data_IF_158854798715
#
_entry.id   IF_158854798715
#
_cell.length_a   1.000
_cell.length_b   1.000
_cell.length_c   1.000
_cell.angle_alpha   90.00
_cell.angle_beta   90.00
_cell.angle_gamma   90.00
#
_symmetry.space_group_name_H-M   'P 1'
#
loop_
_entity.id
_entity.type
_entity.pdbx_description
1 polymer ?
#
# COMPACT_ATOMS: atom_id res chain seq x y z
N UNK A 1 9.33 20.30 14.51
CA UNK A 1 10.90 20.55 14.59
C UNK A 1 11.12 21.09 13.10
N UNK A 2 10.93 19.74 12.02
CA UNK A 2 11.41 20.27 11.19
C UNK A 2 11.19 21.91 10.32
N UNK A 3 9.72 21.95 10.39
CA UNK A 3 9.22 23.05 9.55
C UNK A 3 9.65 24.34 10.31
N UNK A 4 9.73 24.41 12.14
CA UNK A 4 10.02 25.52 11.77
C UNK A 4 11.65 25.64 12.72
N UNK A 5 12.57 24.95 12.08
CA UNK A 5 14.05 24.68 11.45
C UNK A 5 14.17 25.27 10.19
N UNK A 6 13.08 24.99 9.54
CA UNK A 6 13.57 25.24 7.74
C UNK A 6 14.09 24.02 7.47
N UNK A 7 13.80 22.97 7.66
CA UNK A 7 14.56 21.53 7.52
C UNK A 7 13.26 20.90 6.08
N UNK A 8 14.26 20.46 4.95
CA UNK A 8 13.78 19.08 4.58
C UNK A 8 13.05 18.17 5.06
N UNK A 9 11.51 17.79 4.99
CA UNK A 9 11.26 16.41 5.57
C UNK A 9 10.78 15.47 4.49
N UNK A 10 11.51 14.27 4.97
CA UNK A 10 11.14 13.29 4.21
C UNK A 10 10.37 12.07 4.94
N UNK A 11 9.01 11.49 4.30
CA UNK A 11 8.40 10.66 5.38
C UNK A 11 8.32 9.66 4.10
N UNK A 12 8.82 8.41 4.70
CA UNK A 12 8.68 7.07 4.21
C UNK A 12 8.35 6.01 5.13
N UNK A 13 7.51 5.40 4.25
CA UNK A 13 6.68 3.84 4.79
C UNK A 13 7.83 2.92 4.52
N UNK A 14 7.55 1.41 4.20
CA UNK A 14 8.65 0.33 3.92
C UNK A 14 9.46 1.07 2.79
N UNK A 15 9.80 2.49 2.32
CA UNK A 15 10.55 2.44 1.24
C UNK A 15 11.00 1.78 -0.33
N UNK A 16 9.63 0.56 0.08
CA UNK A 16 9.50 0.30 -1.41
C UNK A 16 9.02 0.84 -3.15
N UNK A 17 8.60 1.66 -2.84
CA UNK A 17 8.46 3.01 -3.92
C UNK A 17 9.26 4.27 -3.63
N UNK A 18 10.53 3.77 -3.90
CA UNK A 18 11.49 4.75 -3.66
C UNK A 18 12.82 4.44 -4.53
N UNK A 19 13.13 5.16 -5.55
CA UNK A 19 14.70 5.51 -5.69
C UNK A 19 15.26 6.51 -4.90
N UNK A 20 16.28 6.01 -4.23
CA UNK A 20 17.28 7.06 -3.21
C UNK A 20 18.74 7.16 -3.88
N UNK A 21 18.93 8.49 -3.91
CA UNK A 21 20.37 8.99 -4.27
C UNK A 21 21.37 8.27 -3.63
N UNK A 22 22.75 8.15 -3.99
CA UNK A 22 23.61 7.92 -3.15
C UNK A 22 24.29 8.89 -2.09
N UNK A 23 23.68 10.33 -2.60
CA UNK A 23 24.25 11.19 -2.26
C UNK A 23 23.16 11.38 -0.62
N UNK A 24 23.78 12.17 0.86
CA UNK A 24 23.01 11.80 2.11
C UNK A 24 22.08 12.59 1.76
N UNK A 25 20.28 12.76 2.32
CA UNK A 25 19.18 13.62 2.34
C UNK A 25 20.21 14.27 3.74
N UNK A 26 19.73 15.71 2.91
CA UNK A 26 20.24 17.11 3.79
C UNK A 26 18.74 17.94 4.56
N UNK A 27 18.41 16.59 5.21
CA UNK A 27 17.12 17.02 6.30
C UNK A 27 16.63 16.12 6.93
N UNK A 28 15.49 16.29 7.35
CA UNK A 28 14.74 14.85 8.31
C UNK A 28 14.05 13.97 7.88
N UNK A 29 14.44 12.54 7.93
CA UNK A 29 13.57 11.55 7.65
C UNK A 29 12.68 10.94 8.88
N UNK A 30 11.95 10.51 8.68
CA UNK A 30 10.74 10.39 9.89
C UNK A 30 9.91 9.26 9.21
N UNK A 31 10.15 8.03 9.92
CA UNK A 31 9.33 6.64 9.39
C UNK A 31 8.31 6.25 10.70
N UNK A 32 7.12 6.03 10.99
CA UNK A 32 6.26 5.82 11.43
C UNK A 32 6.45 4.32 11.62
N UNK A 33 7.11 3.97 13.03
CA UNK A 33 6.83 2.60 13.39
C UNK A 33 5.95 1.70 14.30
N UNK A 34 4.75 2.76 14.60
CA UNK A 34 3.92 2.48 15.22
C UNK A 34 2.86 1.36 14.10
N UNK A 35 1.95 0.57 15.01
CA UNK A 35 1.63 -0.70 14.41
C UNK A 35 0.36 -1.62 15.03
N UNK A 36 -0.34 -0.90 15.49
CA UNK A 36 -1.98 -1.20 16.76
C UNK A 36 -2.45 -0.83 15.19
N UNK A 37 -3.57 -2.29 14.69
CA UNK A 37 -5.43 -2.13 14.31
C UNK A 37 -6.07 -2.37 15.15
N UNK A 38 -7.19 -1.46 15.11
CA UNK A 38 -8.36 -2.19 16.03
C UNK A 38 -9.38 -2.14 15.10
N UNK A 39 -10.53 -2.70 15.68
CA UNK A 39 -11.91 -2.51 15.09
C UNK A 39 -12.46 -1.57 15.75
N UNK A 40 -13.30 -0.76 15.00
CA UNK A 40 -13.89 0.48 15.90
C UNK A 40 -15.41 -0.06 16.57
N UNK A 41 -15.81 -1.32 15.82
CA UNK A 41 -17.37 -1.44 16.06
C UNK A 41 -17.64 -2.64 17.26
N UNK A 42 -18.65 -1.89 17.87
CA UNK A 42 -18.71 -2.33 19.04
C UNK A 42 -19.59 -4.38 18.68
N UNK A 43 -20.87 -3.89 17.65
CA UNK A 43 -21.40 -4.42 16.68
C UNK A 43 -21.12 -4.12 15.18
N UNK A 44 -20.96 -4.97 14.17
CA UNK A 44 -20.45 -4.27 12.77
C UNK A 44 -22.25 -3.41 12.37
N UNK A 45 -22.01 -2.66 11.97
CA UNK A 45 -23.30 -1.84 11.30
C UNK A 45 -23.77 -2.56 10.16
N UNK A 46 -24.97 -2.59 9.86
CA UNK A 46 -25.81 -2.56 8.08
C UNK A 46 -25.87 -1.34 7.47
N UNK A 47 -25.27 -1.66 6.36
CA UNK A 47 -25.49 -0.64 5.17
C UNK A 47 -26.06 -1.05 4.14
N UNK A 48 -27.21 -0.72 3.36
CA UNK A 48 -27.66 -1.79 2.30
C UNK A 48 -28.04 -2.79 2.20
N UNK A 49 -28.28 -3.75 3.30
CA UNK A 49 -28.05 -5.11 3.83
C UNK A 49 -27.18 -6.07 3.84
N UNK A 50 -26.01 -5.00 3.77
CA UNK A 50 -24.19 -5.77 4.35
C UNK A 50 -23.57 -5.66 5.29
N UNK A 51 -23.11 -6.01 6.48
CA UNK A 51 -22.56 -5.84 7.34
C UNK A 51 -21.36 -5.28 7.20
N UNK A 52 -21.09 -3.76 7.84
CA UNK A 52 -19.94 -3.04 7.40
C UNK A 52 -19.09 -2.59 8.65
N UNK A 53 -17.72 -3.66 8.69
CA UNK A 53 -16.88 -3.15 10.21
C UNK A 53 -15.38 -1.96 9.66
N UNK A 54 -15.53 -0.96 10.36
CA UNK A 54 -14.42 0.11 10.36
C UNK A 54 -13.69 -0.56 11.26
N UNK A 55 -12.58 -0.75 10.40
CA UNK A 55 -10.85 -1.15 10.86
C UNK A 55 -10.01 0.04 10.55
N UNK A 56 -9.33 0.38 11.93
CA UNK A 56 -8.20 1.37 11.98
C UNK A 56 -6.90 0.93 12.29
N UNK A 57 -5.98 1.14 11.60
CA UNK A 57 -4.45 0.71 11.16
C UNK A 57 -4.02 2.56 11.53
N UNK A 58 -2.45 2.15 12.72
CA UNK A 58 -1.47 3.21 12.23
C UNK A 58 -0.79 2.88 10.97
N UNK A 59 -0.54 4.43 10.28
CA UNK A 59 0.33 4.46 9.21
C UNK A 59 1.76 3.53 9.13
N UNK A 60 2.14 3.48 10.28
CA UNK A 60 3.29 2.01 10.52
C UNK A 60 3.33 0.35 10.58
N UNK A 61 1.88 0.66 10.10
CA UNK A 61 1.75 -1.04 10.63
C UNK A 61 2.05 -1.56 9.22
N UNK A 62 2.89 -2.79 8.68
CA UNK A 62 2.48 -3.59 7.90
C UNK A 62 1.48 -3.45 6.97
N UNK A 63 1.79 -3.54 5.50
CA UNK A 63 0.53 -3.36 4.64
C UNK A 63 -0.17 -5.12 4.47
N UNK A 64 0.78 -5.92 4.42
CA UNK A 64 0.48 -7.29 4.33
C UNK A 64 -0.04 -7.92 5.53
N UNK A 65 0.62 -7.37 6.85
CA UNK A 65 -0.16 -8.00 8.08
C UNK A 65 -0.96 -7.12 8.49
N UNK A 66 -1.97 -6.04 8.15
CA UNK A 66 -2.81 -5.52 8.06
C UNK A 66 -3.76 -6.22 7.09
N UNK A 67 -3.87 -7.16 5.79
CA UNK A 67 -4.50 -7.69 5.20
C UNK A 67 -4.75 -8.75 5.46
N UNK A 68 -3.66 -10.20 5.99
CA UNK A 68 -4.07 -11.18 6.88
C UNK A 68 -4.90 -10.87 7.90
N UNK A 69 -4.54 -10.28 8.94
CA UNK A 69 -5.57 -9.58 10.07
C UNK A 69 -7.07 -9.34 9.49
N UNK A 70 -7.07 -8.46 8.55
CA UNK A 70 -8.41 -8.27 7.66
C UNK A 70 -9.27 -9.80 7.73
N UNK A 71 -8.30 -10.35 6.61
CA UNK A 71 -8.65 -12.13 5.81
C UNK A 71 -9.14 -13.02 7.41
N UNK A 72 -8.37 -12.67 8.41
CA UNK A 72 -8.61 -13.66 9.65
C UNK A 72 -9.85 -13.35 10.13
N UNK A 73 -10.25 -12.09 9.88
CA UNK A 73 -11.74 -11.62 10.57
C UNK A 73 -12.99 -12.41 9.55
N UNK A 74 -12.35 -12.45 8.62
CA UNK A 74 -13.64 -12.84 7.44
C UNK A 74 -14.12 -11.18 7.35
N UNK A 75 -13.54 -10.54 7.08
CA UNK A 75 -13.25 -9.05 6.05
C UNK A 75 -13.10 -8.86 4.56
N UNK A 76 -13.88 -9.08 3.83
CA UNK A 76 -13.49 -8.57 2.27
C UNK A 76 -13.33 -7.10 2.15
N UNK A 77 -12.32 -6.84 0.79
CA UNK A 77 -11.96 -5.66 0.73
C UNK A 77 -10.82 -5.20 0.49
N UNK A 78 -10.19 -5.93 0.70
CA UNK A 78 -8.05 -5.84 0.66
C UNK A 78 -7.63 -7.23 0.23
N UNK A 79 -8.56 -8.43 0.42
CA UNK A 79 -7.02 -9.47 -0.10
C UNK A 79 -6.56 -9.84 -1.33
N UNK A 80 -7.24 -9.15 -2.11
CA UNK A 80 -6.54 -8.65 -3.44
C UNK A 80 -5.25 -7.51 -3.84
N UNK A 81 -5.32 -7.20 -2.77
CA UNK A 81 -3.88 -6.51 -2.72
C UNK A 81 -2.99 -7.06 -1.53
N UNK A 82 -3.49 -8.67 -1.45
CA UNK A 82 -1.83 -9.07 -0.24
C UNK A 82 -0.55 -9.23 -1.06
N UNK A 83 0.13 -9.35 -0.55
CA UNK A 83 1.73 -9.13 -0.63
C UNK A 83 2.15 -7.75 -1.13
N UNK A 84 1.79 -6.87 -1.02
CA UNK A 84 2.38 -5.51 -1.59
C UNK A 84 3.00 -4.98 -0.25
N UNK A 85 4.32 -4.31 -1.05
CA UNK A 85 5.25 -4.32 0.26
C UNK A 85 4.64 -3.06 0.59
N UNK A 86 5.13 -2.36 1.57
CA UNK A 86 5.17 -1.22 2.23
C UNK A 86 4.17 -1.00 3.63
N UNK A 87 3.70 0.12 3.88
CA UNK A 87 3.06 0.34 5.62
C UNK A 87 1.69 0.87 4.92
N UNK A 88 0.63 0.80 6.12
CA UNK A 88 -0.58 1.09 5.62
C UNK A 88 -0.46 2.51 5.23
N UNK A 89 -0.31 3.21 5.95
CA UNK A 89 0.14 5.03 5.30
C UNK A 89 0.90 5.15 4.41
N UNK A 90 1.47 4.75 3.80
CA UNK A 90 1.92 4.81 2.45
C UNK A 90 1.15 3.96 1.35
N UNK A 91 -0.13 2.70 1.80
CA UNK A 91 -1.06 2.67 0.77
C UNK A 91 -1.93 3.71 0.44
N UNK A 92 -2.33 4.47 1.23
CA UNK A 92 -3.77 5.39 0.79
C UNK A 92 -2.77 6.93 -0.29
N UNK A 93 -1.58 6.77 -0.02
CA UNK A 93 -0.32 8.31 -0.67
C UNK A 93 -1.10 8.47 -1.97
N UNK A 94 -0.68 6.99 -2.81
CA UNK A 94 -0.73 6.67 -4.33
C UNK A 94 -1.85 5.94 -4.68
N UNK A 95 -2.97 6.14 -3.68
CA UNK A 95 -4.05 4.48 -4.03
C UNK A 95 -3.36 3.14 -4.43
N UNK A 96 -2.78 2.43 -3.73
CA UNK A 96 -2.47 1.01 -4.62
C UNK A 96 -3.60 0.29 -5.12
N UNK A 97 -3.35 -0.69 -5.66
CA UNK A 97 -4.11 -1.16 -6.31
C UNK A 97 -3.35 -2.53 -7.24
N UNK A 98 -3.84 -3.89 -7.11
CA UNK A 98 -3.44 -4.79 -7.59
C UNK A 98 -4.57 -6.04 -8.03
N UNK A 99 -4.93 -7.00 -8.94
CA UNK A 99 -6.10 -7.65 -9.11
C UNK A 99 -6.94 -7.44 -9.15
N UNK A 100 -7.52 -6.33 -9.23
CA UNK A 100 -8.63 -5.79 -9.59
C UNK A 100 -9.43 -4.93 -8.22
N UNK A 101 -8.73 -5.25 -7.26
CA UNK A 101 -8.69 -3.95 -5.82
C UNK A 101 -7.86 -2.36 -6.15
N UNK A 102 -8.59 -1.68 -5.61
CA UNK A 102 -7.69 -0.47 -5.16
C UNK A 102 -8.26 -0.60 -3.91
N UNK A 103 -7.21 -0.06 -3.11
CA UNK A 103 -6.90 0.73 -1.91
C UNK A 103 -8.45 1.93 -1.50
N UNK A 104 -8.62 2.43 -2.25
CA UNK A 104 -9.84 3.60 -2.59
C UNK A 104 -10.98 3.18 -2.17
N UNK A 105 -11.15 1.69 -2.53
CA UNK A 105 -12.11 1.06 -2.78
C UNK A 105 -12.73 0.98 -0.72
N UNK A 106 -11.63 0.75 -0.21
CA UNK A 106 -12.19 0.10 1.39
C UNK A 106 -11.65 1.37 2.41
N UNK A 107 -11.18 2.44 2.01
CA UNK A 107 -11.07 3.61 2.68
C UNK A 107 -12.06 4.52 3.37
N UNK A 108 -12.34 4.02 4.49
CA UNK A 108 -13.40 5.63 5.12
C UNK A 108 -12.79 7.17 4.95
N UNK A 109 -11.81 6.76 6.07
CA UNK A 109 -10.88 8.09 6.63
C UNK A 109 -9.70 8.18 6.98
N UNK A 110 -9.07 9.13 6.55
CA UNK A 110 -7.44 9.16 6.56
C UNK A 110 -6.81 10.29 7.79
N UNK A 111 -6.74 9.66 9.13
CA UNK A 111 -6.09 10.94 10.27
C UNK A 111 -4.59 11.34 9.37
N UNK A 112 -4.36 12.56 9.37
CA UNK A 112 -3.04 13.30 8.86
C UNK A 112 -2.75 14.42 9.81
N UNK A 113 -1.71 14.49 9.59
CA UNK A 113 -0.89 15.94 10.34
C UNK A 113 -0.80 17.05 9.47
N UNK A 114 -1.52 17.68 9.45
CA UNK A 114 -1.40 19.09 8.14
C UNK A 114 -0.05 19.87 8.49
N UNK A 115 0.92 20.01 7.78
CA UNK A 115 1.85 20.98 8.23
C UNK A 115 1.86 22.11 8.16
N UNK A 116 0.84 22.55 6.91
CA UNK A 116 0.63 24.24 6.77
C UNK A 116 -0.27 24.88 8.01
N UNK A 117 -1.16 23.74 8.42
CA UNK A 117 -2.33 24.62 9.12
C UNK A 117 -1.68 24.15 11.11
N UNK A 118 -0.74 23.25 10.78
CA UNK A 118 -0.14 22.56 11.99
C UNK A 118 -0.98 21.87 13.39
N UNK A 119 -2.06 21.19 12.57
CA UNK A 119 -3.05 20.40 13.58
C UNK A 119 -3.35 18.72 12.99
N UNK A 120 -4.04 18.35 13.66
CA UNK A 120 -4.01 16.51 13.07
C UNK A 120 -6.28 17.16 12.19
N UNK A 121 -5.75 16.98 10.83
CA UNK A 121 -7.38 16.45 10.32
C UNK A 121 -7.40 15.14 9.88
N UNK A 122 -8.84 14.95 9.98
CA UNK A 122 -9.37 13.90 9.16
C UNK A 122 -9.99 14.06 7.81
N UNK A 123 -9.38 13.19 6.90
CA UNK A 123 -9.56 13.35 5.38
C UNK A 123 -10.88 12.38 5.06
N UNK A 124 -11.89 12.61 4.22
CA UNK A 124 -12.59 11.67 3.86
C UNK A 124 -12.52 11.28 2.69
N UNK A 125 -12.47 10.16 2.64
CA UNK A 125 -12.41 9.15 1.55
C UNK A 125 -13.09 10.30 -0.16
N UNK A 126 -13.61 11.01 0.04
CA UNK A 126 -14.06 11.77 -0.89
C UNK A 126 -13.05 12.91 -1.22
N UNK A 127 -12.48 13.72 -0.08
CA UNK A 127 -11.35 14.91 0.33
C UNK A 127 -10.13 14.22 -0.46
N UNK A 128 -9.81 12.94 -0.32
CA UNK A 128 -8.70 11.88 -0.88
C UNK A 128 -8.79 12.67 -2.39
N UNK A 129 -9.45 12.43 -2.79
CA UNK A 129 -9.79 12.46 -4.45
C UNK A 129 -8.68 11.76 -5.06
N UNK A 130 -9.39 10.51 -4.78
CA UNK A 130 -8.16 8.95 -5.04
C UNK A 130 -8.42 8.89 -6.62
N UNK A 131 -7.44 8.16 -7.42
CA UNK A 131 -7.59 8.13 -8.86
C UNK A 131 -6.42 7.34 -9.43
N UNK A 132 -6.12 7.12 -10.58
CA UNK A 132 -5.18 5.84 -10.68
C UNK A 132 -3.75 6.15 -10.08
N UNK A 133 -3.19 5.30 -9.21
CA UNK A 133 -2.31 5.66 -8.48
C UNK A 133 -2.13 7.18 -8.33
N UNK A 134 -3.15 8.25 -7.63
CA UNK A 134 -2.93 9.28 -7.29
C UNK A 134 -4.58 9.25 -6.07
N UNK A 135 -3.77 10.34 -5.18
CA UNK A 135 -4.32 10.83 -4.64
C UNK A 135 -4.34 12.33 -3.34
N UNK A 136 -4.99 13.11 -2.44
CA UNK A 136 -4.72 14.71 -2.72
C UNK A 136 -3.67 14.75 -2.05
N UNK A 137 -3.37 13.25 -0.97
CA UNK A 137 -1.98 13.11 -0.36
C UNK A 137 -0.51 13.73 -1.36
N UNK A 138 -0.96 12.24 -2.16
CA UNK A 138 0.43 12.56 -3.03
C UNK A 138 0.53 14.20 -3.93
N UNK A 139 -0.69 14.14 -4.56
CA UNK A 139 -0.89 15.63 -5.47
C UNK A 139 -0.16 16.81 -4.59
N UNK A 140 -0.71 16.97 -3.28
CA UNK A 140 0.20 18.03 -2.21
C UNK A 140 1.45 17.98 -2.13
N UNK A 141 2.30 16.99 -2.60
CA UNK A 141 3.74 16.78 -2.45
C UNK A 141 4.02 17.44 -3.76
N UNK A 142 3.24 17.63 -4.88
CA UNK A 142 3.74 18.15 -6.19
C UNK A 142 3.61 19.43 -6.53
N UNK A 143 2.68 20.04 -5.16
CA UNK A 143 2.00 21.46 -5.47
C UNK A 143 3.23 22.67 -6.06
N UNK A 144 4.20 22.29 -5.82
CA UNK A 144 5.56 22.94 -6.55
C UNK A 144 5.61 23.28 -8.46
N UNK A 145 6.62 24.10 -8.84
CA UNK A 145 6.48 24.51 -9.90
C UNK A 145 6.53 22.90 -11.09
N UNK A 146 5.85 23.40 -11.91
CA UNK A 146 5.28 22.19 -12.92
C UNK A 146 6.64 21.19 -13.61
N UNK A 147 7.61 21.91 -13.45
CA UNK A 147 9.20 21.60 -13.71
C UNK A 147 9.85 21.95 -12.68
N UNK A 148 10.41 20.73 -11.76
CA UNK A 148 11.16 21.05 -10.84
C UNK A 148 12.40 21.53 -11.01
N UNK A 149 13.29 22.27 -10.03
CA UNK A 149 14.39 22.34 -10.11
C UNK A 149 15.62 21.12 -9.90
N UNK A 150 16.58 21.05 -9.78
CA UNK A 150 17.32 20.26 -10.13
C UNK A 150 17.23 19.14 -8.24
N UNK A 151 17.66 20.54 -7.81
CA UNK A 151 17.08 20.41 -5.64
C UNK A 151 15.85 20.31 -5.56
N UNK A 152 14.97 19.94 -6.15
CA UNK A 152 13.12 19.87 -5.87
C UNK A 152 13.31 18.60 -5.41
N UNK A 153 12.39 18.12 -4.08
CA UNK A 153 12.14 17.14 -3.43
C UNK A 153 10.76 17.40 -3.20
N UNK A 154 10.53 16.24 -3.13
CA UNK A 154 8.72 16.34 -3.02
C UNK A 154 8.34 16.52 -1.30
N UNK A 155 8.28 17.34 -0.85
CA UNK A 155 8.04 17.22 0.79
C UNK A 155 5.95 17.32 0.72
N UNK A 156 5.90 17.00 1.43
CA UNK A 156 4.53 15.96 2.27
C UNK A 156 3.84 17.16 3.22
N UNK A 157 2.95 17.74 2.33
CA UNK A 157 2.18 18.68 3.09
C UNK A 157 1.32 17.57 4.41
N UNK A 158 0.63 16.38 4.31
CA UNK A 158 0.54 15.42 5.06
C UNK A 158 1.24 14.06 5.40
N UNK A 159 1.33 14.13 6.32
CA UNK A 159 1.82 13.29 7.02
C UNK A 159 0.67 12.21 7.47
N UNK A 160 0.58 10.37 6.95
CA UNK A 160 -0.54 9.91 7.58
C UNK A 160 -0.13 9.47 8.56
N UNK A 161 -1.38 9.61 9.75
CA UNK A 161 -0.94 9.24 10.97
C UNK A 161 -1.87 7.73 11.62
N UNK A 162 -3.09 7.40 10.63
CA UNK A 162 -3.65 6.42 10.68
C UNK A 162 -5.07 6.48 9.77
N UNK A 163 -5.15 5.10 9.10
CA UNK A 163 -6.12 4.73 8.09
C UNK A 163 -7.53 4.25 8.51
N UNK A 164 -8.78 5.04 8.75
CA UNK A 164 -9.75 3.81 8.99
C UNK A 164 -10.40 3.26 7.76
N UNK A 165 -10.72 2.34 7.56
CA UNK A 165 -11.38 0.80 6.43
C UNK A 165 -12.77 1.11 6.73
N UNK A 166 -13.49 1.05 5.51
CA UNK A 166 -14.75 0.32 5.75
C UNK A 166 -14.71 -1.05 5.08
N UNK A 167 -15.33 -1.61 5.63
CA UNK A 167 -14.93 -3.57 4.82
C UNK A 167 -16.01 -4.20 5.47
N UNK A 168 -16.23 -4.76 4.56
CA UNK A 168 -17.82 -5.68 4.58
C UNK A 168 -17.39 -6.94 5.38
N UNK A 169 -17.94 -7.47 6.55
CA UNK A 169 -17.83 -8.81 7.09
C UNK A 169 -18.89 -10.07 6.20
N UNK A 170 -17.89 -10.50 5.14
CA UNK A 170 -17.82 -11.64 4.62
C UNK A 170 -16.58 -12.67 4.47
N UNK A 171 -17.32 -13.77 4.22
CA UNK A 171 -15.59 -14.65 4.11
C UNK A 171 -15.45 -15.19 2.64
N UNK A 172 -16.44 -14.41 1.46
CA UNK A 172 -15.96 -14.71 0.18
C UNK A 172 -15.65 -13.14 -0.10
N UNK A 173 -14.79 -12.98 -1.14
CA UNK A 173 -14.76 -11.90 -2.10
C UNK A 173 -14.72 -12.18 -3.59
N UNK A 174 -14.88 -11.14 -3.87
CA UNK A 174 -14.91 -11.17 -5.74
C UNK A 174 -13.68 -11.64 -6.37
N UNK A 175 -13.54 -12.22 -7.48
CA UNK A 175 -12.29 -12.47 -8.13
C UNK A 175 -12.31 -11.26 -9.64
N UNK A 176 -11.44 -10.37 -9.58
CA UNK A 176 -11.82 -9.01 -9.95
C UNK A 176 -10.97 -9.30 -11.08
N UNK A 177 -10.04 -9.98 -11.55
CA UNK A 177 -8.67 -10.25 -11.78
C UNK A 177 -8.46 -11.65 -12.98
N UNK A 178 -8.42 -11.58 -14.39
CA UNK A 178 -8.31 -12.72 -15.30
C UNK A 178 -7.34 -13.27 -14.46
N UNK A 179 -6.31 -12.82 -14.08
CA UNK A 179 -4.92 -13.69 -13.83
C UNK A 179 -5.26 -14.05 -12.84
N UNK A 180 -5.92 -14.13 -11.76
CA UNK A 180 -6.47 -14.63 -10.35
C UNK A 180 -6.78 -15.69 -10.71
N UNK A 181 -8.22 -15.51 -12.05
CA UNK A 181 -9.31 -16.37 -11.94
C UNK A 181 -8.62 -17.36 -12.31
N UNK A 182 -7.69 -17.17 -13.57
CA UNK A 182 -6.74 -18.41 -13.89
C UNK A 182 -6.36 -19.24 -12.89
N UNK A 183 -4.96 -18.65 -11.99
CA UNK A 183 -4.89 -19.32 -10.75
C UNK A 183 -6.02 -20.32 -9.79
N UNK A 184 -6.96 -19.82 -9.94
CA UNK A 184 -8.29 -20.08 -8.46
C UNK A 184 -8.84 -21.21 -10.08
N UNK A 185 -8.68 -21.25 -11.24
CA UNK A 185 -9.71 -22.22 -12.16
C UNK A 185 -11.48 -21.65 -12.13
N UNK A 186 -11.91 -20.24 -12.03
CA UNK A 186 -12.90 -19.66 -12.21
C UNK A 186 -12.73 -18.76 -12.95
N UNK A 187 -13.78 -17.90 -12.94
CA UNK A 187 -14.25 -16.66 -14.06
C UNK A 187 -14.09 -15.57 -12.79
N UNK A 188 -13.77 -14.21 -13.82
CA UNK A 188 -13.72 -13.07 -13.55
C UNK A 188 -15.09 -12.87 -12.91
N UNK A 189 -15.29 -12.78 -11.83
CA UNK A 189 -16.49 -12.04 -11.03
C UNK A 189 -17.22 -12.96 -10.12
N UNK A 190 -16.53 -14.17 -10.42
CA UNK A 190 -16.82 -15.61 -9.17
C UNK A 190 -16.70 -15.28 -7.83
N UNK A 191 -17.25 -15.10 -6.92
CA UNK A 191 -16.47 -15.32 -5.12
C UNK A 191 -16.27 -16.45 -4.82
N UNK A 192 -15.09 -15.86 -4.07
CA UNK A 192 -14.08 -17.42 -3.42
C UNK A 192 -14.10 -16.75 -2.57
N UNK A 193 -13.63 -18.01 -1.38
CA UNK A 193 -13.08 -17.52 0.21
C UNK A 193 -11.66 -15.99 0.04
N UNK A 194 -11.94 -15.43 0.99
CA UNK A 194 -11.13 -14.27 1.21
C UNK A 194 -9.39 -14.92 1.10
N UNK A 195 -9.51 -16.39 2.11
CA UNK A 195 -8.14 -16.51 2.00
C UNK A 195 -7.81 -17.35 1.03
N UNK A 196 -8.48 -18.09 0.47
CA UNK A 196 -8.22 -18.67 -0.82
C UNK A 196 -7.81 -17.82 -2.60
N UNK A 197 -8.43 -16.38 -2.40
CA UNK A 197 -7.80 -15.60 -3.11
C UNK A 197 -6.51 -15.07 -2.06
N UNK A 198 -6.19 -14.94 -1.22
CA UNK A 198 -5.01 -14.16 -0.63
C UNK A 198 -4.03 -15.02 -1.23
N UNK A 199 -4.67 -16.47 -0.72
CA UNK A 199 -3.21 -17.53 -0.90
C UNK A 199 -3.04 -17.47 -2.30
N UNK A 200 -3.82 -17.14 -3.59
CA UNK A 200 -3.66 -17.32 -5.26
C UNK A 200 -2.65 -16.36 -5.23
N UNK A 201 -3.11 -14.79 -4.81
CA UNK A 201 -2.53 -13.63 -5.18
C UNK A 201 -0.72 -13.68 -4.74
N UNK A 202 -0.65 -14.20 -3.17
CA UNK A 202 0.57 -14.55 -2.47
C UNK A 202 1.39 -15.06 -3.59
N UNK A 203 0.29 -16.32 -4.09
CA UNK A 203 1.62 -17.71 -5.17
C UNK A 203 2.04 -16.89 -6.50
N UNK A 204 0.77 -16.23 -7.16
CA UNK A 204 1.25 -15.36 -8.46
C UNK A 204 2.37 -14.53 -8.02
N UNK A 205 2.35 -13.55 -7.08
CA UNK A 205 3.33 -12.31 -6.68
C UNK A 205 4.69 -13.39 -6.46
N UNK A 206 4.74 -14.43 -5.91
CA UNK A 206 5.52 -15.54 -5.22
C UNK A 206 6.65 -15.66 -6.68
N UNK A 207 5.63 -16.30 -7.44
CA UNK A 207 6.11 -16.69 -8.94
C UNK A 207 7.25 -15.68 -10.27
N UNK A 208 6.48 -14.33 -9.61
CA UNK A 208 7.03 -13.22 -10.05
C UNK A 208 8.67 -12.38 -9.57
N UNK A 209 8.75 -13.17 -8.40
CA UNK A 209 9.68 -12.71 -7.27
C UNK A 209 8.91 -10.84 -6.89
N UNK A 210 7.49 -10.64 -6.67
CA UNK A 210 7.56 -9.46 -6.15
C UNK A 210 6.65 -9.32 -4.91
N UNK A 211 7.21 -10.59 -4.11
CA UNK A 211 6.88 -10.63 -2.57
C UNK A 211 8.03 -10.20 -1.92
N UNK A 212 7.94 -8.99 -0.97
CA UNK A 212 9.33 -8.26 -0.12
C UNK A 212 9.90 -10.11 0.56
N UNK A 213 11.41 -9.88 0.32
CA UNK A 213 12.42 -9.96 0.90
C UNK A 213 12.91 -10.00 2.49
N UNK A 214 12.27 -11.03 3.41
CA UNK A 214 12.21 -10.66 4.67
C UNK A 214 13.21 -10.27 5.34
N UNK A 215 14.93 -10.99 4.66
CA UNK A 215 15.85 -10.03 5.16
C UNK A 215 16.07 -8.25 4.83
N UNK A 216 15.26 -8.09 4.42
CA UNK A 216 15.44 -6.42 4.63
C UNK A 216 14.53 -5.58 5.96
N UNK A 217 13.97 -6.83 6.60
CA UNK A 217 13.23 -6.17 8.08
C UNK A 217 14.08 -6.58 8.97
N UNK A 218 15.75 -7.34 8.66
CA UNK A 218 16.66 -7.51 9.45
C UNK A 218 17.76 -6.46 9.70
N UNK A 219 17.08 -5.34 8.70
CA UNK A 219 18.39 -4.40 8.57
C UNK A 219 18.33 -3.34 9.58
N UNK A 220 18.71 -2.13 9.68
CA UNK A 220 19.27 -1.15 10.48
C UNK A 220 17.88 -0.26 10.60
N UNK A 221 17.38 -0.24 9.52
CA UNK A 221 16.14 0.82 8.87
C UNK A 221 14.79 0.33 9.12
N UNK A 222 14.65 -0.44 9.46
CA UNK A 222 13.52 -1.77 9.81
C UNK A 222 13.76 -2.05 11.34
N UNK A 223 14.72 -1.78 11.86
CA UNK A 223 14.41 -1.86 13.69
C UNK A 223 13.14 -1.31 14.00
N UNK A 224 12.78 -1.79 14.95
CA UNK A 224 11.91 -1.58 15.73
C UNK A 224 10.67 -1.52 15.46
N UNK A 225 10.30 -1.90 14.08
CA UNK A 225 8.76 -2.52 13.77
C UNK A 225 8.22 -3.39 14.15
N UNK A 226 7.62 -4.01 14.07
CA UNK A 226 6.43 -5.75 14.78
C UNK A 226 6.95 -6.18 13.47
N UNK A 227 6.94 -5.68 12.48
CA UNK A 227 7.53 -7.19 11.26
C UNK A 227 8.84 -7.70 11.63
N UNK A 228 9.94 -6.53 11.72
CA UNK A 228 11.63 -6.83 11.94
C UNK A 228 11.56 -7.82 13.10
N UNK A 229 10.88 -7.11 13.90
CA UNK A 229 10.67 -8.40 15.40
C UNK A 229 10.01 -9.76 15.36
N UNK A 230 9.02 -9.71 14.44
CA UNK A 230 8.44 -11.27 13.88
C UNK A 230 9.51 -11.99 12.62
N UNK A 231 10.05 -11.09 11.73
CA UNK A 231 11.06 -11.81 10.95
C UNK A 231 12.44 -12.75 11.81
N UNK A 232 12.81 -11.82 12.54
CA UNK A 232 14.22 -11.59 13.71
C UNK A 232 13.87 -13.29 14.32
N UNK A 233 12.69 -13.44 14.54
CA UNK A 233 12.43 -14.61 15.12
C UNK A 233 12.76 -15.73 14.31
N UNK A 234 11.83 -15.41 12.99
CA UNK A 234 11.73 -16.19 11.96
C UNK A 234 12.71 -16.41 11.61
N UNK A 235 13.84 -15.82 11.59
CA UNK A 235 15.04 -16.03 10.97
C UNK A 235 15.76 -16.45 11.76
N UNK A 236 15.96 -16.35 12.86
CA UNK A 236 16.75 -17.46 14.30
C UNK A 236 16.36 -18.74 14.04
N UNK A 237 15.14 -18.91 13.79
CA UNK A 237 14.64 -20.35 13.95
C UNK A 237 15.15 -21.34 12.53
N UNK A 238 15.10 -20.63 11.67
CA UNK A 238 15.38 -21.15 9.93
C UNK A 238 16.89 -21.37 10.18
N UNK A 239 17.93 -20.33 10.52
CA UNK A 239 19.11 -20.47 10.46
C UNK A 239 19.71 -21.62 11.10
N UNK A 240 18.70 -22.14 12.14
CA UNK A 240 19.08 -23.44 13.11
C UNK A 240 18.80 -24.71 12.73
N UNK A 241 17.95 -24.36 11.87
CA UNK A 241 17.83 -25.63 10.93
C UNK A 241 18.27 -25.90 9.82
N UNK A 242 18.52 -24.60 8.56
CA UNK A 242 19.10 -24.52 7.23
C UNK A 242 20.30 -24.58 7.35
N UNK A 243 20.95 -23.37 8.04
CA UNK A 243 21.79 -22.90 7.85
C UNK A 243 22.17 -21.95 6.70
N UNK A 244 20.98 -21.40 5.77
CA UNK A 244 21.11 -20.49 4.55
C UNK A 244 20.49 -19.53 5.64
N UNK A 245 21.12 -18.28 4.97
CA UNK A 245 21.49 -17.19 5.91
C UNK A 245 21.99 -15.76 4.53
N UNK A 246 21.47 -16.07 3.10
CA UNK A 246 21.38 -15.23 2.20
C UNK A 246 20.39 -14.63 1.57
N UNK A 247 20.53 -13.10 1.55
CA UNK A 247 19.61 -12.57 0.96
C UNK A 247 19.26 -12.75 -0.43
N UNK A 248 17.85 -13.24 -0.72
CA UNK A 248 16.93 -13.30 -1.98
C UNK A 248 17.07 -12.30 -2.95
N UNK A 249 17.93 -11.80 -3.80
CA UNK A 249 18.06 -10.57 -4.27
C UNK A 249 17.28 -10.76 -5.84
N UNK A 250 16.86 -11.58 -6.11
CA UNK A 250 15.75 -12.21 -7.11
C UNK A 250 14.00 -11.30 -6.77
N UNK A 251 14.43 -11.52 -5.36
CA UNK A 251 12.62 -11.06 -5.16
C UNK A 251 12.54 -9.28 -5.10
N UNK A 252 13.80 -8.47 -5.76
CA UNK A 252 13.59 -7.18 -5.71
C UNK A 252 13.20 -6.77 -6.91
N UNK A 253 11.82 -7.23 -6.91
CA UNK A 253 10.68 -6.25 -8.17
C UNK A 253 10.34 -5.34 -7.73
N UNK A 254 10.22 -4.02 -7.47
CA UNK A 254 9.36 -2.75 -7.86
C UNK A 254 7.91 -3.07 -8.57
N UNK A 255 7.78 -4.17 -9.48
CA UNK A 255 6.71 -4.27 -10.39
C UNK A 255 6.76 -3.07 -11.84
N UNK A 256 5.81 -2.21 -12.60
CA UNK A 256 5.91 -1.61 -13.14
C UNK A 256 6.72 0.11 -12.66
N UNK A 257 7.80 0.33 -13.12
CA UNK A 257 8.39 1.60 -12.84
C UNK A 257 7.67 2.76 -13.38
N UNK A 258 7.37 2.71 -14.70
CA UNK A 258 6.13 3.84 -15.22
C UNK A 258 5.06 3.49 -14.87
N UNK A 259 3.74 4.89 -14.71
CA UNK A 259 2.78 4.93 -14.83
C UNK A 259 1.79 4.50 -16.02
N UNK A 260 1.05 3.61 -16.33
CA UNK A 260 0.40 3.58 -17.86
C UNK A 260 -0.38 5.15 -18.03
N UNK A 261 -0.25 5.84 -19.11
CA UNK A 261 -0.43 7.25 -19.64
C UNK A 261 -2.26 6.82 -19.77
N UNK A 262 -2.49 7.52 -19.42
CA UNK A 262 -4.37 7.96 -19.60
C UNK A 262 -4.37 8.98 -21.45
N UNK A 263 -4.84 7.90 -21.96
CA UNK A 263 -4.83 8.64 -23.36
C UNK A 263 -6.19 9.39 -23.55
N UNK A 264 -6.93 10.02 -24.81
CA UNK A 264 -7.95 10.24 -24.91
C UNK A 264 -7.73 9.56 -26.55
N UNK A 265 -8.69 9.00 -27.02
CA UNK A 265 -8.96 7.87 -28.13
C UNK A 265 -8.21 8.65 -29.74
N UNK A 266 -7.95 10.15 -29.37
CA UNK A 266 -7.00 10.28 -30.67
C UNK A 266 -5.91 10.65 -30.25
N UNK A 267 -5.65 10.30 -29.43
CA UNK A 267 -3.84 9.95 -28.57
C UNK A 267 -3.23 8.76 -28.90
N UNK A 268 -4.54 7.58 -28.58
CA UNK A 268 -4.40 6.38 -28.56
C UNK A 268 -4.57 6.18 -30.27
N UNK A 269 -4.84 6.94 -30.33
CA UNK A 269 -5.04 6.15 -32.18
C UNK A 269 -3.26 6.15 -32.64
N UNK A 270 -2.74 7.06 -32.37
CA UNK A 270 -1.30 7.63 -32.79
C UNK A 270 0.08 6.52 -31.96
N UNK A 271 -0.67 5.47 -31.14
CA UNK A 271 0.03 4.39 -30.74
C UNK A 271 0.20 3.28 -32.14
N UNK A 272 1.54 2.59 -31.98
CA UNK A 272 1.82 1.32 -32.74
C UNK A 272 0.28 0.62 -32.62
N UNK A 273 0.04 -0.22 -33.91
CA UNK A 273 -1.07 -0.96 -33.60
C UNK A 273 -0.78 -1.83 -32.83
N UNK A 274 0.10 -2.55 -32.83
CA UNK A 274 0.79 -3.76 -32.07
C UNK A 274 0.58 -3.14 -30.51
N UNK A 275 0.67 -1.94 -30.18
CA UNK A 275 0.64 -1.42 -28.72
C UNK A 275 -0.43 -1.33 -27.63
N UNK A 276 -0.10 -2.68 -26.68
CA UNK A 276 -1.35 -3.12 -25.65
C UNK A 276 -2.03 -1.75 -25.57
N UNK A 277 -4.01 -1.76 -25.47
CA UNK A 277 -5.05 -0.72 -25.04
C UNK A 277 -5.54 -1.31 -24.22
N UNK A 278 -6.03 -0.62 -23.24
CA UNK A 278 -7.12 -0.97 -22.20
C UNK A 278 -7.91 0.43 -22.37
N UNK A 279 -8.77 -0.10 -21.90
CA UNK A 279 -10.26 0.81 -21.21
C UNK A 279 -9.81 1.85 -20.22
N UNK A 280 -9.92 2.97 -20.13
CA UNK A 280 -9.91 3.43 -18.74
C UNK A 280 -11.16 3.10 -17.85
N UNK A 281 -11.13 2.73 -16.89
CA UNK A 281 -12.03 2.79 -15.60
C UNK A 281 -12.19 3.84 -14.80
#
# INVERSE_FOLDING_TARGET
DADAKGLPLCVIGGGSNMLVADTPFDGVVVRDARHAVSVLDEAAPVENGETIVHVNAEAGCNWDDFVDYCVNLGLEGVEGLSGIPGTVGASVVQNIGAYGQEVASSVESVEVWDRKNKQTKELTNQELHFGYRMSALKASMYSAPATPAADFFPTPRYVVLSVTFALHHSETGVVGYGQLAKALGVEVGDRMATADIRNAVLKVRASKGMLEDSHRYLTEAMRGTKKSELVAIAHDAQRTQTGNDEPDYNRHSCGSFFMNPILTKEQAAKLPEDAPRFDAT
#
